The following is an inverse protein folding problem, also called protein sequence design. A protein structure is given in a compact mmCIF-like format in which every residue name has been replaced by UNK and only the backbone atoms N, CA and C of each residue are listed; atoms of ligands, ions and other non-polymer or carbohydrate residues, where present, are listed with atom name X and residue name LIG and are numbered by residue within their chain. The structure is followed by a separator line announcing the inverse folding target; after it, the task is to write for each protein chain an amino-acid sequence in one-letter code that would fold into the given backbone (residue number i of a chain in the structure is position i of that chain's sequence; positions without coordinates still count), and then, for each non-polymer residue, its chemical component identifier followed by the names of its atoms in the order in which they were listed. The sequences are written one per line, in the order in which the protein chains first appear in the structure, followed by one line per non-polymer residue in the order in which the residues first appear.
data_IF_208753303366
#
_entry.id   IF_208753303366
#
_cell.length_a   1.000
_cell.length_b   1.000
_cell.length_c   1.000
_cell.angle_alpha   90.00
_cell.angle_beta   90.00
_cell.angle_gamma   90.00
#
_symmetry.space_group_name_H-M   'P 1'
#
loop_
_entity.id
_entity.type
_entity.pdbx_description
1 polymer ?
#
# COMPACT_ATOMS: atom_id res chain seq x y z
N UNK A 1 -2.27 20.63 18.48
CA UNK A 1 -2.07 20.76 17.30
C UNK A 1 -1.34 19.04 16.80
N UNK A 2 -0.14 18.66 17.07
CA UNK A 2 0.22 17.60 16.76
C UNK A 2 -0.49 15.84 16.78
N UNK A 3 -1.47 15.69 17.54
CA UNK A 3 -2.54 14.76 17.72
C UNK A 3 -3.52 15.09 16.97
N UNK A 4 -3.74 15.87 16.49
CA UNK A 4 -4.55 16.54 15.15
C UNK A 4 -4.32 15.96 13.49
N UNK A 5 -2.55 16.53 13.72
CA UNK A 5 -2.01 16.34 12.47
C UNK A 5 -1.87 14.25 11.94
N UNK A 6 -1.31 13.99 13.48
CA UNK A 6 -1.37 12.17 13.43
C UNK A 6 -2.36 11.93 12.93
N UNK A 7 -3.69 12.26 13.30
CA UNK A 7 -4.83 11.44 12.76
C UNK A 7 -5.38 11.75 11.24
N UNK A 8 -5.38 12.92 10.96
CA UNK A 8 -5.70 13.18 9.85
C UNK A 8 -4.61 12.76 8.81
N UNK A 9 -3.43 12.37 8.72
CA UNK A 9 -2.46 11.57 8.52
C UNK A 9 -3.06 10.28 7.87
N UNK A 10 -3.44 9.46 9.23
CA UNK A 10 -3.74 8.21 9.28
C UNK A 10 -5.11 7.78 8.45
N UNK A 11 -6.24 9.02 8.78
CA UNK A 11 -6.76 9.28 7.72
C UNK A 11 -7.00 9.56 6.29
N UNK A 12 -5.92 10.29 5.86
CA UNK A 12 -5.63 10.31 4.11
C UNK A 12 -5.35 8.89 3.62
N UNK A 13 -4.27 8.14 4.37
CA UNK A 13 -4.01 6.85 3.88
C UNK A 13 -4.86 5.70 4.10
N UNK A 14 -5.71 5.76 5.11
CA UNK A 14 -6.96 4.94 5.25
C UNK A 14 -8.19 5.23 3.92
N UNK A 15 -8.40 6.31 3.67
CA UNK A 15 -9.17 7.19 2.35
C UNK A 15 -8.33 6.68 0.99
N UNK A 16 -7.27 6.67 0.91
CA UNK A 16 -6.41 6.50 -0.33
C UNK A 16 -6.21 5.23 -0.25
N UNK A 17 -6.25 3.73 0.55
CA UNK A 17 -6.23 2.18 0.45
C UNK A 17 -7.70 1.92 -0.26
N UNK A 18 -8.64 2.98 0.77
CA UNK A 18 -10.08 2.29 0.50
C UNK A 18 -11.11 2.94 -1.19
N UNK A 19 -10.57 3.81 -1.24
CA UNK A 19 -10.87 4.55 -3.19
C UNK A 19 -10.04 3.62 -3.78
N UNK A 20 -8.74 3.25 -3.72
CA UNK A 20 -7.90 2.33 -4.59
C UNK A 20 -8.32 0.78 -4.61
N UNK A 21 -9.28 0.50 -3.34
CA UNK A 21 -9.75 -1.14 -3.04
C UNK A 21 -11.22 -0.69 -4.19
N UNK A 22 -12.21 0.01 -3.72
CA UNK A 22 -13.49 0.22 -4.23
C UNK A 22 -12.99 0.04 -6.22
N UNK A 23 -12.17 1.20 -6.61
CA UNK A 23 -12.04 1.51 -7.80
C UNK A 23 -11.68 0.42 -8.24
N UNK A 24 -10.31 -0.75 -7.65
CA UNK A 24 -9.75 -2.37 -7.81
C UNK A 24 -11.39 -2.72 -8.23
N UNK A 25 -12.33 -2.69 -6.98
CA UNK A 25 -13.17 -4.14 -7.56
C UNK A 25 -14.26 -3.60 -8.37
N UNK A 26 -14.42 -2.14 -8.42
CA UNK A 26 -15.36 -1.67 -9.68
C UNK A 26 -15.05 -2.18 -10.82
N UNK A 27 -13.80 -1.84 -11.33
CA UNK A 27 -12.75 -2.11 -12.78
C UNK A 27 -13.26 -3.93 -12.57
N UNK A 28 -12.35 -4.90 -12.08
CA UNK A 28 -12.86 -6.29 -12.24
C UNK A 28 -13.79 -6.44 -12.07
N UNK A 29 -15.00 -6.19 -11.37
CA UNK A 29 -16.24 -6.72 -11.64
C UNK A 29 -17.11 -5.82 -13.06
N UNK A 30 -16.58 -4.87 -13.89
CA UNK A 30 -17.47 -4.77 -15.03
C UNK A 30 -16.00 -5.72 -16.21
N UNK A 31 -14.66 -6.04 -16.01
CA UNK A 31 -13.75 -7.23 -16.74
C UNK A 31 -14.60 -8.69 -16.53
N UNK A 32 -14.86 -8.97 -15.38
CA UNK A 32 -15.72 -10.34 -15.22
C UNK A 32 -17.10 -10.09 -15.87
N UNK A 33 -17.96 -9.26 -15.82
CA UNK A 33 -18.79 -8.99 -16.46
C UNK A 33 -19.58 -9.26 -17.69
N UNK A 34 -17.72 -8.10 -18.24
CA UNK A 34 -17.66 -8.09 -19.79
C UNK A 34 -16.83 -9.71 -20.28
N UNK A 35 -15.93 -10.46 -19.71
CA UNK A 35 -15.73 -11.55 -19.72
C UNK A 35 -17.26 -12.72 -19.93
N UNK A 36 -17.85 -12.28 -18.63
CA UNK A 36 -19.44 -13.69 -18.89
C UNK A 36 -20.29 -13.49 -19.98
N UNK A 37 -19.88 -12.18 -20.60
CA UNK A 37 -20.86 -11.43 -21.94
C UNK A 37 -20.10 -12.52 -23.08
N UNK A 38 -19.04 -12.10 -23.16
CA UNK A 38 -18.45 -12.85 -23.86
C UNK A 38 -18.25 -14.72 -24.00
N UNK A 39 -17.89 -15.04 -22.62
CA UNK A 39 -18.20 -16.33 -23.04
C UNK A 39 -19.55 -16.49 -23.16
N UNK A 40 -20.67 -16.24 -22.97
CA UNK A 40 -21.80 -16.55 -23.28
C UNK A 40 -22.03 -16.79 -24.54
N UNK A 41 -21.73 -15.46 -25.78
CA UNK A 41 -22.00 -15.42 -26.33
C UNK A 41 -20.90 -16.08 -27.67
N UNK A 42 -19.66 -16.78 -26.82
CA UNK A 42 -19.25 -17.38 -27.77
C UNK A 42 -19.62 -18.79 -27.67
N UNK A 43 -20.17 -19.58 -26.46
CA UNK A 43 -21.28 -20.25 -26.34
C UNK A 43 -22.66 -20.75 -27.21
N UNK A 44 -22.72 -19.83 -27.65
CA UNK A 44 -24.07 -19.42 -28.48
C UNK A 44 -23.97 -19.79 -30.11
N UNK A 45 -22.09 -19.28 -30.38
CA UNK A 45 -22.06 -19.91 -31.70
C UNK A 45 -21.46 -20.61 -31.91
N UNK A 46 -21.10 -21.62 -31.17
CA UNK A 46 -19.86 -23.08 -31.11
C UNK A 46 -21.07 -23.96 -31.88
N UNK A 47 -19.97 -24.53 -32.49
CA UNK A 47 -20.00 -25.56 -33.36
C UNK A 47 -21.00 -26.79 -32.92
N UNK A 48 -21.63 -27.54 -33.58
CA UNK A 48 -22.42 -28.79 -32.60
C UNK A 48 -21.26 -30.03 -32.40
N UNK A 49 -20.17 -29.70 -33.00
CA UNK A 49 -19.19 -30.84 -32.26
C UNK A 49 -19.19 -30.55 -30.62
N UNK A 50 -20.20 -31.47 -30.55
CA UNK A 50 -19.78 -32.05 -28.55
C UNK A 50 -18.54 -31.74 -28.13
N UNK A 51 -17.76 -32.65 -28.70
CA UNK A 51 -16.34 -32.75 -28.09
C UNK A 51 -15.54 -31.64 -27.92
N UNK A 52 -15.78 -30.75 -29.13
CA UNK A 52 -15.12 -29.22 -29.45
C UNK A 52 -15.57 -28.02 -28.10
N UNK A 53 -16.94 -28.75 -28.44
CA UNK A 53 -17.94 -27.82 -27.51
C UNK A 53 -17.50 -27.75 -26.41
N UNK A 54 -17.28 -29.20 -25.42
CA UNK A 54 -16.79 -29.41 -23.90
C UNK A 54 -15.77 -28.95 -23.63
N UNK A 55 -14.82 -28.81 -24.47
CA UNK A 55 -13.33 -28.18 -25.24
C UNK A 55 -12.92 -27.06 -24.76
N UNK A 56 -13.58 -26.10 -25.60
CA UNK A 56 -14.29 -24.62 -25.08
C UNK A 56 -14.77 -24.01 -24.17
N UNK A 57 -15.77 -24.89 -23.54
CA UNK A 57 -16.22 -24.21 -22.36
C UNK A 57 -15.52 -24.81 -21.18
N UNK A 58 -14.62 -25.74 -21.50
CA UNK A 58 -13.77 -25.96 -19.83
C UNK A 58 -12.36 -24.98 -19.67
N UNK A 59 -12.27 -24.71 -20.83
CA UNK A 59 -10.85 -23.52 -21.39
C UNK A 59 -11.74 -22.46 -20.87
N UNK A 60 -12.78 -21.64 -21.26
CA UNK A 60 -13.30 -20.54 -21.05
C UNK A 60 -13.80 -20.82 -19.23
N UNK A 61 -13.52 -21.87 -18.87
CA UNK A 61 -13.95 -22.14 -17.47
C UNK A 61 -12.59 -21.77 -16.36
N UNK A 62 -12.13 -22.09 -17.07
CA UNK A 62 -10.48 -22.47 -16.19
C UNK A 62 -9.94 -20.74 -16.33
N UNK A 63 -10.10 -20.34 -17.58
CA UNK A 63 -9.77 -18.70 -17.34
C UNK A 63 -10.14 -17.79 -16.74
N UNK A 64 -11.76 -18.06 -16.48
CA UNK A 64 -12.85 -17.43 -15.78
C UNK A 64 -11.86 -17.71 -14.47
N UNK A 65 -11.78 -19.01 -13.51
CA UNK A 65 -11.52 -18.87 -12.67
C UNK A 65 -10.40 -18.21 -12.22
N UNK A 66 -9.07 -18.48 -13.13
CA UNK A 66 -7.61 -18.14 -12.70
C UNK A 66 -7.74 -16.29 -12.46
N UNK A 67 -8.80 -15.48 -13.17
CA UNK A 67 -8.90 -14.50 -13.79
C UNK A 67 -9.58 -14.22 -12.32
N UNK A 68 -10.64 -14.95 -11.35
CA UNK A 68 -11.01 -14.76 -10.23
C UNK A 68 -9.59 -14.98 -8.99
N UNK A 69 -8.79 -15.75 -9.18
CA UNK A 69 -8.16 -16.00 -8.21
C UNK A 69 -7.06 -14.98 -8.35
N UNK A 70 -6.53 -14.41 -9.21
CA UNK A 70 -5.27 -13.47 -9.59
C UNK A 70 -6.36 -12.10 -9.32
N UNK A 71 -7.43 -11.92 -9.57
CA UNK A 71 -8.35 -10.66 -9.09
C UNK A 71 -8.25 -10.28 -7.31
N UNK A 72 -8.97 -11.66 -6.98
CA UNK A 72 -8.57 -11.56 -5.09
C UNK A 72 -7.65 -11.42 -5.02
N UNK A 73 -6.79 -12.26 -5.29
CA UNK A 73 -5.04 -12.00 -4.67
C UNK A 73 -4.61 -10.36 -4.67
N UNK A 74 -4.91 -9.37 -6.01
CA UNK A 74 -4.44 -8.29 -6.47
C UNK A 74 -5.17 -7.33 -4.87
N UNK A 75 -6.68 -7.55 -4.56
CA UNK A 75 -7.22 -6.62 -4.18
C UNK A 75 -6.80 -7.01 -2.79
N UNK A 76 -6.67 -8.19 -2.33
CA UNK A 76 -6.24 -8.59 -0.78
C UNK A 76 -4.49 -7.80 -1.07
N UNK A 77 -3.74 -8.30 -1.65
CA UNK A 77 -2.65 -8.11 -1.46
C UNK A 77 -2.46 -5.91 -1.34
N UNK A 78 -2.68 -5.24 -2.76
CA UNK A 78 -2.44 -3.80 -2.44
C UNK A 78 -3.08 -3.43 -1.38
N UNK A 79 -3.71 -3.27 -0.32
CA UNK A 79 -4.38 -2.69 0.63
C UNK A 79 -3.54 -3.10 1.93
N UNK A 80 -2.88 -4.62 2.26
CA UNK A 80 -2.08 -5.03 2.79
C UNK A 80 -0.39 -4.99 2.65
N UNK A 81 0.16 -4.65 1.80
CA UNK A 81 1.34 -3.71 1.04
C UNK A 81 1.08 -2.72 1.86
N UNK A 82 0.35 -1.99 1.12
CA UNK A 82 -0.16 -0.34 1.54
C UNK A 82 0.15 -0.09 2.76
N UNK A 83 -0.67 -1.30 4.15
CA UNK A 83 -0.35 -0.46 4.93
C UNK A 83 0.83 -1.09 5.94
N UNK A 84 1.08 -2.33 5.88
CA UNK A 84 2.72 -2.98 5.79
C UNK A 84 3.24 -1.57 5.49
N UNK A 85 3.43 -0.99 4.33
CA UNK A 85 4.72 -0.04 3.98
C UNK A 85 4.29 1.62 4.67
N UNK A 86 2.95 1.99 4.84
CA UNK A 86 3.11 2.55 5.23
C UNK A 86 2.92 2.99 7.15
N UNK A 87 3.13 1.58 7.72
CA UNK A 87 3.75 1.59 8.93
C UNK A 87 4.95 1.59 9.45
N UNK A 88 5.73 0.84 8.07
CA UNK A 88 6.87 0.55 8.45
C UNK A 88 7.44 2.30 8.47
N UNK A 89 7.34 3.10 7.44
CA UNK A 89 8.08 4.56 6.90
C UNK A 89 7.61 5.26 8.38
N UNK A 90 6.57 5.13 8.35
CA UNK A 90 5.82 5.77 9.92
C UNK A 90 6.60 5.45 11.26
N UNK A 91 6.69 4.45 11.69
CA UNK A 91 7.90 4.22 12.50
C UNK A 91 9.09 4.80 12.62
N UNK A 92 9.60 4.71 11.58
CA UNK A 92 10.97 5.74 11.38
C UNK A 92 10.97 7.16 11.61
N UNK A 93 9.78 7.37 10.87
CA UNK A 93 9.35 8.94 10.40
C UNK A 93 8.92 9.72 11.90
N UNK A 94 8.00 9.30 12.43
CA UNK A 94 7.97 9.74 13.36
C UNK A 94 8.60 10.50 14.45
N UNK A 95 9.71 9.22 15.41
CA UNK A 95 10.62 9.48 16.36
C UNK A 95 11.45 10.87 15.84
N UNK A 96 12.12 10.72 13.86
CA UNK A 96 12.89 11.59 13.50
C UNK A 96 11.48 12.94 13.51
N UNK A 97 11.01 13.01 13.18
CA UNK A 97 10.23 14.71 12.85
C UNK A 97 9.87 14.91 15.22
N UNK A 98 9.13 14.03 15.82
CA UNK A 98 9.86 14.34 17.76
C UNK A 98 10.64 15.01 17.90
N UNK A 99 12.24 14.16 17.15
CA UNK A 99 13.33 14.76 17.76
C UNK A 99 13.67 16.39 16.99
N UNK A 100 13.23 16.33 16.10
CA UNK A 100 13.06 17.94 15.32
C UNK A 100 12.58 18.77 15.86
N UNK A 101 11.28 18.59 16.33
CA UNK A 101 10.48 19.01 17.63
C UNK A 101 10.86 19.90 18.72
N UNK A 102 11.90 19.08 19.03
CA UNK A 102 12.32 19.08 20.42
C UNK A 102 13.38 19.91 20.35
N UNK A 103 14.33 19.82 19.43
CA UNK A 103 15.25 21.11 19.33
C UNK A 103 14.80 22.05 18.64
N UNK A 104 13.61 22.57 18.09
CA UNK A 104 13.18 23.87 17.77
C UNK A 104 12.71 23.89 19.05
N UNK A 105 11.94 23.45 19.64
CA UNK A 105 11.50 23.73 21.43
C UNK A 105 12.94 24.17 21.99
N UNK A 106 13.77 23.88 21.69
CA UNK A 106 15.37 23.99 22.31
C UNK A 106 15.85 23.52 23.64
N UNK A 107 15.13 21.98 22.98
CA UNK A 107 15.92 21.06 23.94
C UNK A 107 16.57 19.80 23.15
N UNK A 108 17.81 20.01 23.42
CA UNK A 108 18.68 19.30 22.52
C UNK A 108 19.59 17.82 23.21
N UNK A 109 18.93 17.84 24.52
CA UNK A 109 19.25 16.55 25.41
C UNK A 109 18.68 14.92 24.48
N UNK A 110 17.10 15.31 23.53
CA UNK A 110 16.28 14.44 23.44
C UNK A 110 17.41 13.56 22.11
N UNK A 111 17.51 12.41 22.35
CA UNK A 111 18.63 11.65 21.18
C UNK A 111 18.01 10.45 20.47
N UNK A 112 17.40 10.13 19.58
CA UNK A 112 17.11 8.73 19.08
C UNK A 112 17.89 7.52 18.80
N UNK A 113 17.99 6.57 19.67
CA UNK A 113 18.90 5.76 19.26
C UNK A 113 18.49 5.00 18.23
N UNK A 114 20.26 5.21 17.21
CA UNK A 114 20.31 4.41 16.18
C UNK A 114 20.42 3.30 15.99
N UNK A 115 19.72 2.66 15.02
CA UNK A 115 19.99 1.15 14.97
C UNK A 115 20.99 1.30 13.05
N UNK A 116 21.74 0.14 13.14
CA UNK A 116 22.26 -0.16 11.93
C UNK A 116 21.13 -0.64 10.70
N UNK A 117 20.39 -1.05 10.85
CA UNK A 117 18.99 -1.38 10.04
C UNK A 117 17.74 -0.33 10.01
N UNK A 118 18.60 0.92 10.16
CA UNK A 118 17.31 2.12 9.86
C UNK A 118 17.59 2.47 8.25
N UNK A 119 16.34 2.20 7.85
CA UNK A 119 16.36 3.00 6.55
C UNK A 119 16.89 4.47 6.11
N UNK A 120 16.61 5.44 7.19
CA UNK A 120 16.71 6.86 7.66
C UNK A 120 17.88 6.95 8.51
N UNK A 121 19.04 5.79 8.59
CA UNK A 121 20.09 6.13 9.40
C UNK A 121 20.98 7.38 8.73
N UNK A 122 21.47 7.77 7.86
CA UNK A 122 22.06 8.76 7.32
C UNK A 122 21.35 10.49 7.75
N UNK A 123 19.84 10.60 7.90
CA UNK A 123 19.22 11.72 8.52
C UNK A 123 19.49 11.59 9.54
N UNK A 124 19.37 10.18 10.38
CA UNK A 124 19.30 10.20 11.84
C UNK A 124 20.87 10.55 12.35
N UNK A 125 22.02 10.38 11.27
CA UNK A 125 23.61 10.93 11.82
C UNK A 125 23.30 12.31 11.79
N UNK A 126 22.90 12.69 10.63
CA UNK A 126 23.03 14.12 10.33
C UNK A 126 22.23 15.15 11.24
N UNK A 127 21.12 14.33 11.49
CA UNK A 127 20.57 15.21 12.66
C UNK A 127 21.10 15.13 14.22
N UNK A 128 21.99 13.94 14.43
CA UNK A 128 22.49 14.24 15.59
C UNK A 128 23.97 15.25 15.58
N UNK A 129 24.42 14.97 14.49
CA UNK A 129 25.38 16.44 14.14
C UNK A 129 25.30 17.51 14.03
N UNK A 130 23.96 17.96 14.08
CA UNK A 130 23.33 19.37 13.37
C UNK A 130 22.81 19.49 15.85
N UNK A 131 22.64 18.52 16.45
CA UNK A 131 22.09 19.04 17.37
C UNK A 131 23.83 19.08 18.65
N UNK A 132 24.80 18.12 18.34
CA UNK A 132 26.05 18.38 18.81
C UNK A 132 26.45 19.97 18.45
N UNK A 133 26.60 20.39 17.42
CA UNK A 133 26.95 21.55 16.81
C UNK A 133 26.24 23.13 17.66
N UNK A 134 24.98 22.75 17.46
CA UNK A 134 23.74 23.78 17.98
C UNK A 134 24.17 23.82 19.58
N UNK A 135 24.31 22.61 20.93
CA UNK A 135 24.72 22.40 22.00
C UNK A 135 26.52 23.15 22.16
N UNK A 136 27.23 22.96 21.22
CA UNK A 136 28.44 23.62 21.24
C UNK A 136 28.51 25.38 20.81
N UNK A 137 27.65 25.51 20.34
CA UNK A 137 27.42 26.53 20.14
C UNK A 137 26.62 27.80 21.32
N UNK A 138 25.53 27.02 21.28
CA UNK A 138 24.71 27.67 22.92
C UNK A 138 25.66 27.36 24.43
N UNK A 139 26.74 26.54 24.80
CA UNK A 139 27.43 26.92 25.93
C UNK A 139 28.70 27.81 25.98
#
# INVERSE_FOLDING_TARGET
MKKLRKLAQKITVAHIATYLTIFGVLIGGVTFYSFLNLKNLVVQNLSENTLIQAGVIESLNIYGLQFLFSFFAVILFIPISLFMTANHFKSQIIPLNQQLDAMLEGNYETQRRMRKTDEFLPVIEKMHQLNNKVKETLH
#
